data_IF_156369459391
#
_entry.id   IF_156369459391
#
_cell.length_a   1.000
_cell.length_b   1.000
_cell.length_c   1.000
_cell.angle_alpha   90.00
_cell.angle_beta   90.00
_cell.angle_gamma   90.00
#
_symmetry.space_group_name_H-M   'P 1'
#
loop_
_entity.id
_entity.type
_entity.pdbx_description
1 polymer ?
#
# COMPACT_ATOMS: atom_id res chain seq x y z
N UNK A 1 11.45 8.73 -22.48
CA UNK A 1 10.43 9.63 -21.48
C UNK A 1 10.94 10.01 -20.28
N UNK A 2 10.86 11.32 -20.34
CA UNK A 2 11.55 12.26 -19.35
C UNK A 2 11.26 12.24 -18.09
N UNK A 3 10.11 11.51 -17.78
CA UNK A 3 9.73 11.32 -16.41
C UNK A 3 9.91 10.05 -15.80
N UNK A 4 10.48 8.84 -16.76
CA UNK A 4 10.92 7.90 -16.14
C UNK A 4 12.41 8.05 -15.49
N UNK A 5 13.54 9.30 -15.62
CA UNK A 5 14.65 9.44 -15.15
C UNK A 5 14.31 9.86 -14.21
N UNK A 6 13.34 10.92 -14.26
CA UNK A 6 13.36 12.10 -12.81
C UNK A 6 12.38 10.81 -11.78
N UNK A 7 11.54 10.23 -12.26
CA UNK A 7 10.62 8.91 -11.30
C UNK A 7 10.94 8.38 -10.17
N UNK A 8 11.84 7.75 -11.26
CA UNK A 8 12.66 6.78 -9.87
C UNK A 8 13.63 7.13 -8.61
N UNK A 9 14.13 8.88 -8.76
CA UNK A 9 14.72 9.41 -8.13
C UNK A 9 13.79 9.82 -6.81
N UNK A 10 12.53 9.55 -7.20
CA UNK A 10 11.49 9.92 -6.03
C UNK A 10 11.51 8.50 -4.74
N UNK A 11 11.91 7.70 -5.17
CA UNK A 11 11.70 6.23 -4.33
C UNK A 11 13.11 5.75 -3.65
N UNK A 12 13.81 6.98 -3.41
CA UNK A 12 15.55 6.83 -2.46
C UNK A 12 15.54 5.32 -1.87
N UNK A 13 14.47 5.04 -1.49
CA UNK A 13 14.78 4.00 -0.06
C UNK A 13 13.96 2.68 -0.43
N UNK A 14 13.79 2.35 -1.78
CA UNK A 14 13.10 0.99 -2.58
C UNK A 14 13.91 0.23 -2.75
N UNK A 15 15.15 0.18 -2.49
CA UNK A 15 16.17 -1.00 -2.87
C UNK A 15 16.65 -1.16 -4.08
N UNK A 16 15.90 0.26 -5.06
CA UNK A 16 16.46 0.66 -6.40
C UNK A 16 14.76 -0.26 -8.02
N UNK A 17 14.81 -1.46 -7.39
CA UNK A 17 14.02 -2.30 -8.18
C UNK A 17 12.31 -1.77 -8.37
N UNK A 18 12.25 -1.36 -9.48
CA UNK A 18 10.47 -0.60 -10.03
C UNK A 18 9.85 -1.67 -9.98
N UNK A 19 10.08 -3.14 -9.85
CA UNK A 19 8.96 -4.02 -9.54
C UNK A 19 8.40 -3.54 -8.05
N UNK A 20 9.12 -3.69 -7.46
CA UNK A 20 8.58 -3.24 -5.98
C UNK A 20 8.17 -2.27 -5.78
N UNK A 21 8.36 -0.76 -5.94
CA UNK A 21 7.46 0.18 -5.85
C UNK A 21 6.28 -0.01 -6.51
N UNK A 22 6.47 -0.47 -8.00
CA UNK A 22 5.02 -0.32 -8.77
C UNK A 22 3.81 -1.31 -7.77
N UNK A 23 4.64 -2.47 -7.61
CA UNK A 23 3.67 -3.61 -6.67
C UNK A 23 3.04 -3.16 -5.56
N UNK A 24 3.96 -2.31 -5.07
CA UNK A 24 3.46 -1.39 -3.36
C UNK A 24 2.49 -0.86 -3.89
N UNK A 25 3.03 0.63 -4.28
CA UNK A 25 1.91 1.55 -5.40
C UNK A 25 0.81 1.02 -6.25
N UNK A 26 0.50 -0.24 -6.63
CA UNK A 26 -0.61 -0.95 -7.03
C UNK A 26 -1.25 -1.20 -6.04
N UNK A 27 -0.82 -2.22 -5.09
CA UNK A 27 -1.93 -1.83 -3.61
C UNK A 27 -2.32 -1.16 -3.08
N UNK A 28 -1.64 -0.24 -2.73
CA UNK A 28 -1.99 1.34 -2.13
C UNK A 28 -3.08 2.27 -2.94
N UNK A 29 -3.13 1.73 -4.11
CA UNK A 29 -4.16 2.73 -5.14
C UNK A 29 -5.17 1.64 -5.07
N UNK A 30 -5.05 0.43 -4.88
CA UNK A 30 -6.64 -0.54 -5.06
C UNK A 30 -7.61 0.01 -3.96
N UNK A 31 -6.59 0.39 -2.47
CA UNK A 31 -7.03 0.52 -1.40
C UNK A 31 -7.28 1.97 -1.17
N UNK A 32 -7.17 3.11 -1.69
CA UNK A 32 -7.07 4.27 -2.00
C UNK A 32 -8.29 4.27 -2.78
N UNK A 33 -8.81 3.51 -4.08
CA UNK A 33 -9.74 3.60 -4.88
C UNK A 33 -10.78 3.37 -4.25
N UNK A 34 -10.75 2.10 -3.65
CA UNK A 34 -12.06 2.06 -2.98
C UNK A 34 -12.72 2.97 -2.07
N UNK A 35 -11.48 3.78 -1.28
CA UNK A 35 -11.88 4.48 0.52
C UNK A 35 -12.84 5.46 -0.67
N UNK A 36 -12.39 5.94 -1.80
CA UNK A 36 -12.41 7.07 -2.48
C UNK A 36 -14.30 7.03 -3.21
N UNK A 37 -14.52 5.81 -3.35
CA UNK A 37 -15.62 4.94 -3.71
C UNK A 37 -16.95 4.64 -3.18
N UNK A 38 -16.11 4.94 -1.60
CA UNK A 38 -17.06 4.35 -0.62
C UNK A 38 -17.14 3.04 -0.19
N UNK A 39 -16.42 1.92 -1.02
CA UNK A 39 -16.69 0.66 -1.22
C UNK A 39 -16.61 -0.11 0.25
N UNK A 40 -17.02 -1.27 0.75
CA UNK A 40 -16.84 -1.91 1.85
C UNK A 40 -15.37 -2.25 2.22
N UNK A 41 -14.66 -2.15 3.04
CA UNK A 41 -13.57 -2.72 3.15
C UNK A 41 -13.08 -3.97 3.94
N UNK A 42 -14.33 -4.30 4.87
CA UNK A 42 -14.61 -5.76 5.66
C UNK A 42 -13.99 -7.01 5.22
N UNK A 43 -14.45 -7.03 3.71
CA UNK A 43 -13.36 -8.30 2.96
C UNK A 43 -12.34 -8.12 2.57
N UNK A 44 -11.64 -6.87 2.90
CA UNK A 44 -9.99 -6.41 2.75
C UNK A 44 -10.01 -6.07 1.08
N UNK A 45 -8.82 -5.94 0.91
CA UNK A 45 -8.74 -4.94 -0.66
C UNK A 45 -8.22 -6.18 -1.76
N UNK A 46 -9.16 -6.46 -2.14
CA UNK A 46 -8.62 -6.93 -3.93
C UNK A 46 -7.50 -6.73 -4.51
N UNK A 47 -6.48 -7.78 -5.07
CA UNK A 47 -5.54 -7.37 -5.98
C UNK A 47 -5.47 -7.70 -7.10
N UNK A 48 -6.20 -6.75 -8.13
CA UNK A 48 -6.38 -8.09 -9.40
C UNK A 48 -4.80 -8.10 -10.11
N UNK A 49 -5.08 -9.39 -10.49
CA UNK A 49 -3.86 -10.31 -11.17
C UNK A 49 -3.18 -10.67 -10.63
N UNK A 50 -3.44 -10.93 -9.12
CA UNK A 50 -2.76 -11.68 -7.89
C UNK A 50 -3.86 -13.12 -7.33
N UNK A 51 -3.75 -13.96 -7.80
CA UNK A 51 -4.10 -14.55 -7.20
C UNK A 51 -3.89 -15.70 -5.92
N UNK A 52 -4.97 -16.31 -5.38
CA UNK A 52 -4.16 -17.32 -4.37
C UNK A 52 -3.87 -18.82 -4.68
N UNK A 53 -3.56 -19.82 -3.68
CA UNK A 53 -3.67 -20.97 -4.31
C UNK A 53 -4.66 -21.93 -4.86
N UNK A 54 -5.74 -21.46 -4.51
CA UNK A 54 -6.84 -21.89 -5.33
C UNK A 54 -7.51 -21.01 -6.26
N UNK A 55 -6.23 -20.14 -6.93
CA UNK A 55 -7.36 -19.27 -8.45
C UNK A 55 -8.33 -18.16 -7.90
N UNK A 56 -8.31 -18.10 -6.34
CA UNK A 56 -8.94 -16.62 -6.37
C UNK A 56 -8.43 -15.40 -6.13
N UNK A 57 -8.83 -13.97 -6.41
CA UNK A 57 -7.98 -13.07 -6.12
C UNK A 57 -7.53 -12.83 -4.79
N UNK A 58 -6.23 -13.13 -4.74
CA UNK A 58 -6.11 -12.98 -3.90
C UNK A 58 -6.65 -10.96 -2.91
N UNK A 59 -6.47 -10.92 -1.43
CA UNK A 59 -6.79 -9.84 -0.79
C UNK A 59 -5.93 -9.37 0.47
N UNK A 60 -5.75 -8.17 0.37
CA UNK A 60 -4.84 -7.98 1.43
C UNK A 60 -5.87 -7.48 2.96
N UNK A 61 -5.18 -7.87 3.37
CA UNK A 61 -6.12 -7.56 5.20
C UNK A 61 -6.01 -5.72 5.08
N UNK A 62 -7.05 -5.46 5.83
CA UNK A 62 -6.84 -4.07 6.29
C UNK A 62 -5.57 -3.71 6.81
N UNK A 63 -5.04 -4.87 7.90
CA UNK A 63 -3.31 -4.52 8.46
C UNK A 63 -2.44 -4.41 7.40
N UNK A 64 -2.58 -5.26 6.65
CA UNK A 64 -1.48 -5.64 5.88
C UNK A 64 -1.56 -4.42 4.23
N UNK A 65 -2.64 -3.64 4.24
CA UNK A 65 -2.87 -2.96 3.30
C UNK A 65 -2.67 -1.41 4.08
N UNK A 66 -2.94 -1.22 5.12
CA UNK A 66 -1.86 0.08 6.14
C UNK A 66 -0.64 -0.28 5.71
N UNK A 67 0.13 -1.30 6.10
CA UNK A 67 1.48 -1.69 5.82
C UNK A 67 2.05 -1.12 4.95
N UNK A 68 1.13 -1.70 3.44
CA UNK A 68 1.61 -1.18 2.11
C UNK A 68 1.67 0.07 1.86
N UNK A 69 0.93 1.18 2.62
CA UNK A 69 0.63 2.81 2.71
C UNK A 69 1.89 3.01 3.18
N UNK A 70 2.72 3.02 4.53
CA UNK A 70 4.02 2.84 5.20
C UNK A 70 5.17 2.50 4.35
N UNK A 71 4.87 1.65 3.90
CA UNK A 71 6.06 0.90 2.95
C UNK A 71 6.18 1.68 1.77
N UNK A 72 5.05 2.26 1.29
CA UNK A 72 5.31 3.18 0.19
C UNK A 72 5.76 4.85 0.40
N UNK A 73 5.47 4.96 1.45
CA UNK A 73 6.05 6.44 2.07
C UNK A 73 7.21 5.86 2.21
N UNK A 74 7.98 5.38 3.23
CA UNK A 74 9.35 4.71 3.50
C UNK A 74 10.59 5.12 2.22
N UNK A 75 9.53 4.29 0.86
CA UNK A 75 10.36 4.51 -0.59
C UNK A 75 10.85 6.19 -0.24
N UNK A 76 9.89 6.88 -0.12
CA UNK A 76 10.25 8.27 -0.54
C UNK A 76 11.01 8.67 0.70
N UNK A 77 10.03 8.67 1.90
CA UNK A 77 11.16 9.22 3.12
C UNK A 77 11.15 8.80 4.30
N UNK A 78 11.65 8.22 5.06
CA UNK A 78 11.62 7.06 6.52
C UNK A 78 11.33 7.61 7.47
N UNK A 79 11.83 9.03 7.79
CA UNK A 79 11.07 9.91 9.05
C UNK A 79 9.89 10.26 8.10
N UNK A 80 9.00 10.44 7.84
CA UNK A 80 7.67 10.32 7.33
C UNK A 80 6.80 9.19 8.10
N UNK A 81 7.31 8.16 7.37
CA UNK A 81 6.78 6.58 7.20
C UNK A 81 6.96 6.93 8.94
N UNK A 82 7.93 6.93 9.80
CA UNK A 82 8.27 6.42 10.90
C UNK A 82 6.99 7.50 11.86
N UNK A 83 6.97 9.01 11.53
CA UNK A 83 6.47 9.61 12.35
C UNK A 83 4.46 9.32 11.79
N UNK A 84 4.18 8.64 11.09
CA UNK A 84 3.27 8.14 10.02
C UNK A 84 2.64 6.76 11.24
N UNK A 85 3.69 6.04 11.16
CA UNK A 85 3.50 5.01 12.38
C UNK A 85 3.05 5.05 13.07
N UNK A 86 3.64 6.37 13.74
CA UNK A 86 3.47 6.69 15.43
C UNK A 86 2.41 7.24 15.65
N UNK A 87 2.08 8.45 14.67
CA UNK A 87 0.46 9.09 14.85
C UNK A 87 -0.81 8.48 14.26
N UNK A 88 -0.36 7.19 13.52
CA UNK A 88 -1.48 6.86 12.83
C UNK A 88 -2.55 5.91 13.81
N UNK A 89 -3.95 6.28 13.70
CA UNK A 89 -5.06 5.91 14.80
C UNK A 89 -5.10 4.17 14.38
N UNK A 90 -4.87 4.00 12.81
CA UNK A 90 -5.51 2.96 12.32
C UNK A 90 -5.41 1.45 12.45
N UNK A 91 -4.17 1.55 12.91
CA UNK A 91 -3.65 -0.18 13.87
C UNK A 91 -4.89 0.05 14.64
N UNK A 92 -5.12 0.93 15.80
CA UNK A 92 -6.07 0.49 17.11
C UNK A 92 -7.68 0.79 16.34
N UNK A 93 -7.76 0.90 16.01
CA UNK A 93 -9.37 0.67 15.13
C UNK A 93 -9.78 -0.07 14.83
N UNK A 94 -8.63 -0.82 13.86
CA UNK A 94 -8.67 -2.33 13.18
C UNK A 94 -8.67 -3.39 14.62
N UNK A 95 -7.68 -2.86 15.18
CA UNK A 95 -8.53 -3.97 16.65
C UNK A 95 -9.43 -3.26 17.32
N UNK A 96 -10.28 -2.50 17.59
CA UNK A 96 -11.68 -2.63 17.98
C UNK A 96 -12.97 -2.82 17.37
N UNK A 97 -12.98 -2.95 16.01
CA UNK A 97 -13.82 -3.30 15.22
C UNK A 97 -13.11 -4.03 13.79
N UNK A 98 -13.56 -5.09 13.83
CA UNK A 98 -13.73 -5.72 12.55
C UNK A 98 -14.86 -5.21 11.22
#
# INVERSE_FOLDING_TARGET
TLWRKALHKAFPNSGGKRTTVFTTASHVRSLRNRAAHHEPLIDGVPLPGQNDRRGRTRRLTLREAHTEVLRLVEYIDQDVAAWLGQTSRVPDLLHTRP
#
